data_IF_184535522628
#
_entry.id   IF_184535522628
#
_cell.length_a   1.000
_cell.length_b   1.000
_cell.length_c   1.000
_cell.angle_alpha   90.00
_cell.angle_beta   90.00
_cell.angle_gamma   90.00
#
_symmetry.space_group_name_H-M   'P 1'
#
loop_
_entity.id
_entity.type
_entity.pdbx_description
1 polymer ?
#
# COMPACT_ATOMS: atom_id res chain seq x y z
N UNK A 1 -0.04 -17.27 -3.87
CA UNK A 1 0.19 -15.88 -4.72
C UNK A 1 1.15 -15.89 -3.36
N UNK A 2 2.73 -15.33 -3.45
CA UNK A 2 3.84 -15.40 -2.39
C UNK A 2 3.57 -14.68 -1.23
N UNK A 3 3.20 -14.32 -0.20
CA UNK A 3 3.13 -13.47 1.29
C UNK A 3 4.12 -13.06 1.97
N UNK A 4 4.22 -11.99 1.95
CA UNK A 4 5.14 -10.78 2.65
C UNK A 4 4.62 -10.66 4.44
N UNK A 5 5.21 -10.45 5.18
CA UNK A 5 5.06 -9.77 6.32
C UNK A 5 5.42 -8.17 5.92
N UNK A 6 4.42 -7.35 6.13
CA UNK A 6 4.64 -5.85 6.60
C UNK A 6 4.30 -5.99 7.69
N UNK A 7 5.67 -4.97 8.05
CA UNK A 7 6.69 -4.57 9.39
C UNK A 7 6.10 -3.51 9.63
N UNK A 8 5.86 -3.24 11.13
CA UNK A 8 5.55 -1.92 11.56
C UNK A 8 6.43 -1.88 13.54
N UNK A 9 7.05 -0.97 13.95
CA UNK A 9 7.37 -1.14 15.30
C UNK A 9 7.30 -2.36 15.84
N UNK A 10 8.87 -2.93 16.23
CA UNK A 10 9.16 -4.07 17.21
C UNK A 10 9.02 -5.35 16.10
N UNK A 11 8.01 -6.09 16.77
CA UNK A 11 7.48 -7.29 16.06
C UNK A 11 6.04 -7.15 15.38
N UNK A 12 5.52 -5.90 15.43
CA UNK A 12 4.18 -5.45 14.83
C UNK A 12 3.91 -5.51 13.26
N UNK A 13 2.92 -5.95 12.89
CA UNK A 13 2.35 -6.12 11.43
C UNK A 13 1.78 -6.91 11.01
N UNK A 14 1.28 -7.07 9.84
CA UNK A 14 0.40 -8.38 9.30
C UNK A 14 1.46 -8.95 7.98
N UNK A 15 1.14 -10.22 7.69
CA UNK A 15 0.68 -11.20 6.61
C UNK A 15 -0.59 -10.47 5.58
N UNK A 16 0.35 -10.35 4.37
CA UNK A 16 -0.66 -10.43 3.43
C UNK A 16 0.03 -10.84 1.88
N UNK A 17 -1.01 -11.11 0.91
CA UNK A 17 -0.35 -11.51 -1.00
C UNK A 17 0.36 -10.34 -1.10
N UNK A 18 1.32 -10.32 -1.63
CA UNK A 18 2.19 -9.70 -2.54
C UNK A 18 1.70 -8.82 -3.21
N UNK A 19 1.02 -9.34 -4.19
CA UNK A 19 0.27 -8.35 -5.15
C UNK A 19 -0.57 -7.65 -4.49
N UNK A 20 -1.38 -7.83 -3.75
CA UNK A 20 -2.54 -7.19 -3.00
C UNK A 20 -1.56 -5.70 -2.54
N UNK A 21 -0.61 -5.87 -1.66
CA UNK A 21 0.33 -4.70 -0.93
C UNK A 21 1.32 -3.74 -2.17
N UNK A 22 1.30 -4.36 -3.06
CA UNK A 22 2.03 -4.03 -4.58
C UNK A 22 0.27 -3.01 -5.09
N UNK A 23 -0.29 -3.86 -5.28
CA UNK A 23 -1.77 -3.15 -5.44
C UNK A 23 -1.52 -1.37 -5.13
N UNK A 24 -1.69 -1.79 -3.41
CA UNK A 24 -2.21 -0.81 -2.30
C UNK A 24 -1.16 0.62 -2.58
N UNK A 25 0.61 -0.31 -2.81
CA UNK A 25 1.77 0.56 -3.00
C UNK A 25 1.68 1.67 -4.11
N UNK A 26 0.54 1.21 -5.69
CA UNK A 26 0.57 2.09 -6.46
C UNK A 26 -0.32 3.11 -6.23
N UNK A 27 -1.29 2.30 -5.53
CA UNK A 27 -2.59 3.80 -5.21
C UNK A 27 -1.71 4.95 -4.25
N UNK A 28 -0.86 4.36 -3.72
CA UNK A 28 -0.50 5.31 -2.11
C UNK A 28 0.93 6.26 -3.03
N UNK A 29 1.68 5.64 -3.97
CA UNK A 29 2.43 6.26 -4.86
C UNK A 29 1.96 7.29 -5.92
N UNK A 30 0.59 6.99 -6.80
CA UNK A 30 -0.09 7.80 -7.48
C UNK A 30 -0.70 8.90 -6.55
N UNK A 31 -0.77 8.90 -4.83
CA UNK A 31 -1.35 10.19 -4.69
C UNK A 31 -0.19 11.05 -4.38
N UNK A 32 1.23 10.27 -3.42
CA UNK A 32 1.97 10.78 -2.27
C UNK A 32 2.52 11.94 -3.59
N UNK A 33 2.93 11.43 -4.60
CA UNK A 33 3.59 11.97 -5.94
C UNK A 33 3.25 13.50 -6.62
N UNK A 34 1.93 14.08 -5.94
CA UNK A 34 1.32 15.32 -5.93
C UNK A 34 2.23 16.14 -5.30
N UNK A 35 2.20 17.67 -5.79
CA UNK A 35 3.09 18.40 -5.09
C UNK A 35 2.95 18.68 -4.07
N UNK A 36 1.47 18.75 -3.72
CA UNK A 36 0.82 19.39 -2.69
C UNK A 36 1.27 18.81 -0.96
N UNK A 37 1.68 17.77 -1.15
CA UNK A 37 2.34 16.71 0.21
C UNK A 37 3.71 17.12 0.13
N UNK A 38 3.96 17.77 1.37
CA UNK A 38 5.07 17.99 1.79
C UNK A 38 5.91 16.98 3.06
N UNK A 39 6.91 15.99 2.54
CA UNK A 39 7.82 15.10 3.42
C UNK A 39 8.81 15.06 3.25
N UNK A 40 9.68 15.08 4.37
CA UNK A 40 11.09 15.23 4.71
C UNK A 40 11.73 14.52 3.85
N UNK A 41 11.42 13.40 3.33
CA UNK A 41 12.09 11.91 2.78
C UNK A 41 11.15 11.60 1.70
N UNK A 42 10.64 12.40 1.42
CA UNK A 42 9.71 12.42 -0.04
C UNK A 42 9.70 11.54 -1.30
N UNK A 43 10.98 11.76 -1.48
CA UNK A 43 11.77 11.47 -3.01
C UNK A 43 12.52 9.97 -3.10
N UNK A 44 12.80 9.77 -1.69
CA UNK A 44 13.26 7.87 -1.14
C UNK A 44 12.10 7.18 -0.41
N UNK A 45 11.24 8.06 -0.24
CA UNK A 45 9.78 7.07 0.23
C UNK A 45 9.27 6.57 -1.01
N UNK A 46 9.18 7.51 -2.26
CA UNK A 46 8.64 7.39 -3.57
C UNK A 46 9.23 6.38 -4.25
N UNK A 47 10.96 6.31 -4.12
CA UNK A 47 11.73 5.43 -4.84
C UNK A 47 11.57 3.82 -3.98
N UNK A 48 11.59 4.16 -3.01
CA UNK A 48 11.30 2.35 -2.13
C UNK A 48 10.12 1.94 -2.57
N UNK A 49 8.78 2.85 -2.76
CA UNK A 49 7.69 1.98 -3.47
C UNK A 49 7.43 1.63 -4.44
N UNK A 50 8.11 2.51 -5.60
CA UNK A 50 8.44 2.31 -6.93
C UNK A 50 9.14 0.64 -6.73
N UNK A 51 9.85 0.74 -6.26
CA UNK A 51 10.95 -0.88 -6.15
C UNK A 51 9.82 -1.82 -5.74
N UNK A 52 9.27 -1.38 -4.95
CA UNK A 52 8.39 -2.83 -4.17
C UNK A 52 7.17 -2.56 -5.57
N UNK A 53 6.63 -1.60 -6.03
CA UNK A 53 5.52 -1.82 -7.23
C UNK A 53 6.36 -2.61 -8.25
N UNK A 54 7.39 -2.50 -8.73
CA UNK A 54 7.83 -3.00 -10.11
C UNK A 54 8.72 -4.47 -9.50
N UNK A 55 8.23 -5.19 -8.28
CA UNK A 55 8.07 -6.47 -7.94
C UNK A 55 9.57 -6.73 -7.39
N UNK A 56 10.67 -6.32 -7.22
CA UNK A 56 12.03 -6.21 -6.89
C UNK A 56 11.66 -6.63 -5.34
N UNK A 57 11.12 -6.45 -4.47
CA UNK A 57 10.67 -6.95 -3.05
C UNK A 57 10.32 -8.27 -3.00
N UNK A 58 10.82 -9.62 -2.62
CA UNK A 58 9.77 -10.94 -2.02
C UNK A 58 9.89 -11.29 -0.92
N UNK A 59 8.98 -11.66 -0.17
CA UNK A 59 9.17 -12.33 1.51
C UNK A 59 8.95 -11.50 2.63
N UNK A 60 9.66 -10.10 2.38
CA UNK A 60 9.20 -8.92 3.25
C UNK A 60 9.18 -7.54 2.54
N UNK A 61 7.65 -6.91 2.45
CA UNK A 61 7.72 -5.27 2.84
C UNK A 61 7.75 -5.09 3.35
N UNK A 62 8.28 -3.46 3.26
CA UNK A 62 8.61 -2.27 4.33
C UNK A 62 8.22 -1.05 3.46
N UNK A 63 7.57 -0.23 4.51
CA UNK A 63 7.10 0.94 4.07
C UNK A 63 8.16 1.84 4.01
N UNK A 64 9.70 1.45 4.69
CA UNK A 64 10.71 2.24 5.37
C UNK A 64 10.15 3.23 6.21
N UNK A 65 8.65 3.58 6.80
CA UNK A 65 8.47 4.17 7.30
C UNK A 65 9.63 4.11 9.04
N UNK A 66 10.03 3.45 9.73
CA UNK A 66 10.78 3.69 10.75
C UNK A 66 11.76 4.61 10.38
N UNK A 67 12.43 4.77 9.24
CA UNK A 67 13.66 5.05 9.01
C UNK A 67 13.51 6.69 7.76
N UNK A 68 12.16 6.94 7.47
CA UNK A 68 11.67 7.81 6.23
C UNK A 68 11.13 8.73 7.05
N UNK A 69 10.34 8.68 8.37
CA UNK A 69 9.26 9.22 8.58
C UNK A 69 10.07 10.06 9.70
N UNK A 70 10.39 11.63 9.39
CA UNK A 70 11.55 11.92 10.97
C UNK A 70 10.50 12.84 11.82
N UNK A 71 9.25 13.35 11.36
CA UNK A 71 8.35 14.25 12.48
C UNK A 71 7.15 13.66 11.76
N UNK A 72 6.69 14.13 13.51
CA UNK A 72 4.83 14.60 13.52
C UNK A 72 4.33 15.08 12.60
N UNK A 73 4.52 15.80 11.59
CA UNK A 73 4.42 16.79 10.47
C UNK A 73 4.06 15.39 9.36
N UNK A 74 5.36 14.93 9.10
CA UNK A 74 5.09 13.79 8.00
C UNK A 74 4.21 12.50 8.26
N UNK A 75 3.94 11.98 9.85
CA UNK A 75 3.23 11.35 9.75
C UNK A 75 1.62 11.73 9.70
N UNK A 76 1.31 13.07 9.79
CA UNK A 76 -0.41 13.75 9.39
C UNK A 76 -0.16 13.79 7.83
N UNK A 77 1.13 13.94 7.40
CA UNK A 77 0.90 13.96 6.17
C UNK A 77 0.67 13.10 5.55
N UNK A 78 1.58 11.50 5.72
CA UNK A 78 0.65 10.00 5.19
C UNK A 78 -0.57 9.49 5.58
N UNK A 79 -0.66 10.21 6.66
CA UNK A 79 -2.37 9.96 7.27
C UNK A 79 -3.30 10.83 6.11
N UNK A 80 -3.11 11.91 5.85
CA UNK A 80 -3.59 12.49 4.82
C UNK A 80 -3.73 12.06 3.56
N UNK A 81 -2.53 11.59 3.15
CA UNK A 81 -2.14 10.58 1.72
C UNK A 81 -3.55 9.58 1.95
N UNK A 82 -3.05 8.91 3.02
CA UNK A 82 -4.00 7.19 3.26
C UNK A 82 -5.32 7.93 2.72
N UNK A 83 -6.10 8.51 4.00
CA UNK A 83 -7.54 9.02 3.86
C UNK A 83 -7.69 9.77 2.23
N UNK A 84 -6.83 10.04 1.31
CA UNK A 84 -7.60 10.41 0.18
C UNK A 84 -7.60 9.18 -1.09
N UNK A 85 -6.43 8.45 -0.42
CA UNK A 85 -5.90 7.06 -1.20
C UNK A 85 -7.70 6.16 -0.59
N UNK A 86 -8.03 6.28 0.13
CA UNK A 86 -9.33 5.67 0.65
C UNK A 86 -10.49 6.26 -0.06
N UNK A 87 -10.29 7.48 0.02
CA UNK A 87 -11.43 8.17 -0.89
C UNK A 87 -11.67 8.01 -2.41
N UNK A 88 -10.21 8.10 -2.81
CA UNK A 88 -10.28 7.60 -5.00
C UNK A 88 -10.62 6.70 -4.65
N UNK A 89 -10.52 5.18 -3.82
CA UNK A 89 -10.80 3.61 -3.90
C UNK A 89 -12.38 3.64 -3.65
N UNK A 90 -12.93 4.50 -2.88
CA UNK A 90 -14.30 4.39 -2.40
C UNK A 90 -15.06 4.70 -3.76
N UNK A 91 -14.78 5.88 -4.08
CA UNK A 91 -15.41 6.93 -5.48
C UNK A 91 -15.10 5.76 -7.00
N UNK A 92 -14.95 4.59 -6.55
CA UNK A 92 -14.33 4.07 -8.10
C UNK A 92 -15.74 2.64 -7.83
N UNK A 93 -16.36 2.67 -6.68
CA UNK A 93 -17.95 1.54 -6.88
C UNK A 93 -17.42 0.61 -5.83
N UNK A 94 -17.87 -1.02 -6.26
CA UNK A 94 -17.41 -1.89 -5.28
C UNK A 94 -16.23 -2.76 -5.94
N UNK A 95 -15.82 -2.10 -7.12
CA UNK A 95 -14.39 -2.85 -7.80
C UNK A 95 -13.65 -2.17 -8.60
N UNK A 96 -12.46 -2.28 -8.62
CA UNK A 96 -11.04 -2.30 -9.43
C UNK A 96 -11.86 -2.51 -10.69
N UNK A 97 -11.61 -2.12 -11.98
CA UNK A 97 -12.08 -2.62 -13.41
C UNK A 97 -10.88 -3.19 -13.24
N UNK A 98 -10.89 -4.13 -14.77
CA UNK A 98 -9.78 -5.17 -15.49
C UNK A 98 -8.87 -4.00 -15.69
N UNK A 99 -9.49 -2.82 -16.86
CA UNK A 99 -8.75 -2.11 -17.36
C UNK A 99 -7.88 -1.11 -16.87
N UNK A 100 -8.45 -0.63 -15.49
CA UNK A 100 -7.64 0.29 -14.39
C UNK A 100 -6.44 -1.38 -13.88
N UNK A 101 -6.69 -2.01 -13.42
CA UNK A 101 -5.31 -2.59 -13.11
C UNK A 101 -4.91 -2.75 -14.45
N UNK A 102 -4.75 -3.63 -15.41
CA UNK A 102 -3.87 -4.30 -16.50
C UNK A 102 -2.84 -2.85 -17.29
N UNK A 103 -3.39 -1.47 -16.82
CA UNK A 103 -2.70 -0.23 -17.03
C UNK A 103 -1.89 0.03 -16.14
N UNK A 104 -1.71 -0.55 -15.02
CA UNK A 104 -0.72 0.12 -13.78
C UNK A 104 0.83 -0.51 -14.82
N UNK A 105 1.33 0.22 -14.54
CA UNK A 105 3.38 0.43 -15.37
C UNK A 105 3.92 -0.22 -13.44
N UNK A 106 4.25 -1.40 -14.33
CA UNK A 106 5.40 -2.62 -12.98
C UNK A 106 6.11 -3.07 -14.29
N UNK A 107 7.29 -3.59 -13.93
CA UNK A 107 8.21 -3.99 -14.10
C UNK A 107 7.49 -5.64 -13.80
N UNK A 108 7.15 -6.05 -12.85
CA UNK A 108 6.47 -7.32 -12.25
C UNK A 108 5.74 -7.74 -13.35
N UNK A 109 5.97 -8.95 -14.15
CA UNK A 109 5.33 -9.89 -14.95
C UNK A 109 3.76 -10.55 -14.53
N UNK A 110 4.47 -10.76 -13.03
CA UNK A 110 3.71 -11.62 -12.62
C UNK A 110 2.27 -11.29 -12.28
N UNK A 111 2.30 -9.55 -11.74
CA UNK A 111 1.35 -8.79 -11.33
C UNK A 111 -0.02 -8.75 -12.33
N UNK A 112 -0.04 -8.73 -13.90
CA UNK A 112 -0.82 -8.64 -14.32
C UNK A 112 -2.04 -9.53 -14.66
N UNK A 113 -1.09 -10.92 -14.49
CA UNK A 113 -1.87 -12.16 -14.28
C UNK A 113 -2.30 -12.34 -13.34
N UNK A 114 -2.15 -11.93 -12.01
CA UNK A 114 -2.92 -11.67 -10.70
C UNK A 114 -4.36 -10.71 -10.99
N UNK A 115 -4.14 -10.16 -11.95
CA UNK A 115 -5.54 -9.14 -11.89
C UNK A 115 -6.22 -9.08 -13.35
N UNK A 116 -6.49 -10.47 -13.45
CA UNK A 116 -7.25 -10.85 -15.22
C UNK A 116 -8.87 -10.60 -14.71
N UNK A 117 -9.52 -10.19 -13.44
CA UNK A 117 -11.10 -10.06 -12.95
C UNK A 117 -11.13 -8.75 -12.03
N UNK A 118 -12.41 -7.89 -11.86
CA UNK A 118 -12.52 -6.89 -11.44
C UNK A 118 -12.22 -7.35 -9.99
N UNK A 119 -11.58 -6.18 -9.22
CA UNK A 119 -10.74 -6.64 -8.22
C UNK A 119 -11.71 -6.07 -7.19
N UNK A 120 -12.34 -6.73 -6.09
CA UNK A 120 -13.01 -5.93 -4.96
C UNK A 120 -12.05 -4.69 -4.08
N UNK A 121 -12.96 -3.21 -4.19
CA UNK A 121 -12.32 -2.17 -3.56
C UNK A 121 -12.25 -2.77 -1.82
N UNK A 122 -12.89 -3.19 -1.11
CA UNK A 122 -12.75 -3.75 -0.28
C UNK A 122 -11.27 -4.18 0.59
N UNK A 123 -11.18 -4.71 -0.29
CA UNK A 123 -9.49 -5.68 -0.16
C UNK A 123 -8.46 -4.59 0.31
N UNK A 124 -8.33 -3.48 -1.00
CA UNK A 124 -7.02 -1.88 -0.42
C UNK A 124 -7.58 -1.44 0.41
N UNK A 125 -9.12 -1.04 0.85
CA UNK A 125 -9.34 -0.13 1.78
C UNK A 125 -9.02 -1.16 3.07
N UNK A 126 -9.51 -2.26 3.31
CA UNK A 126 -8.73 -2.90 4.48
C UNK A 126 -7.07 -2.66 4.53
N UNK A 127 -6.45 -2.83 3.83
CA UNK A 127 -4.98 -2.49 3.58
C UNK A 127 -4.91 -1.07 3.94
N UNK A 128 -5.32 -0.32 3.53
CA UNK A 128 -5.39 1.65 3.99
C UNK A 128 -5.88 1.65 5.23
N UNK A 129 -6.76 0.76 6.01
CA UNK A 129 -6.82 1.24 7.11
C UNK A 129 -6.20 0.97 8.24
N UNK A 130 -5.29 -0.19 8.06
CA UNK A 130 -4.45 -1.08 9.22
C UNK A 130 -3.30 0.14 8.75
N UNK A 131 -2.90 0.44 7.67
CA UNK A 131 -1.64 1.01 7.50
C UNK A 131 -1.94 3.03 8.45
N UNK A 132 -3.05 3.43 8.77
CA UNK A 132 -3.36 4.47 8.98
C UNK A 132 -3.66 4.04 10.23
N UNK A 133 -3.91 2.73 11.14
CA UNK A 133 -3.81 2.14 12.18
C UNK A 133 -2.19 2.26 12.89
N UNK A 134 -1.86 1.72 11.74
CA UNK A 134 0.09 1.98 12.16
C UNK A 134 0.11 3.57 12.58
N UNK A 135 0.23 3.95 11.23
CA UNK A 135 0.77 5.99 12.05
C UNK A 135 0.00 6.32 12.85
N UNK A 136 -1.31 6.20 13.54
CA UNK A 136 -1.96 6.61 14.54
C UNK A 136 -1.52 6.05 15.73
N UNK A 137 -0.80 4.79 15.37
CA UNK A 137 -0.16 3.77 16.61
C UNK A 137 -1.06 3.04 16.85
N UNK A 138 -1.94 2.90 16.68
CA UNK A 138 -3.15 2.15 17.51
C UNK A 138 -3.19 0.67 16.61
N UNK A 139 -2.04 0.44 15.79
CA UNK A 139 -2.03 -0.76 15.42
C UNK A 139 -1.60 -1.98 16.34
N UNK A 140 -2.08 -3.10 16.96
CA UNK A 140 -1.43 -3.93 17.99
C UNK A 140 -0.90 -5.24 17.63
N UNK A 141 -1.49 -5.75 16.37
CA UNK A 141 -1.43 -6.82 15.84
C UNK A 141 -0.02 -7.07 15.38
N UNK A 142 0.32 -8.47 15.83
CA UNK A 142 1.99 -8.63 15.90
C UNK A 142 2.24 -9.94 13.99
N UNK A 143 1.14 -10.44 13.46
CA UNK A 143 1.15 -11.52 13.00
C UNK A 143 -0.20 -11.86 12.20
N UNK A 144 -1.15 -11.09 12.24
CA UNK A 144 -2.44 -11.03 12.02
C UNK A 144 -2.17 -11.30 10.46
N UNK A 145 -3.11 -11.82 9.44
CA UNK A 145 -3.39 -12.06 8.11
C UNK A 145 -4.35 -11.26 7.76
N UNK A 146 -4.18 -10.35 6.70
CA UNK A 146 -5.54 -9.69 5.98
C UNK A 146 -5.67 -10.18 5.37
N UNK A 147 -7.03 -10.95 5.14
CA UNK A 147 -7.58 -11.76 4.39
C UNK A 147 -8.11 -10.88 3.33
N UNK A 148 -8.25 -10.98 1.91
CA UNK A 148 -9.10 -10.34 0.87
C UNK A 148 -9.91 -11.16 0.59
N UNK A 149 -11.00 -11.10 0.63
CA UNK A 149 -12.07 -11.36 -0.02
C UNK A 149 -12.03 -11.12 -2.08
N UNK A 150 -11.56 -12.37 -2.38
CA UNK A 150 -11.35 -12.34 -4.16
C UNK A 150 -12.69 -12.44 -4.42
N UNK A 151 -13.15 -12.41 -5.90
CA UNK A 151 -14.19 -12.22 -6.92
C UNK A 151 -14.42 -13.64 -7.55
#
# INVERSE_FOLDING_TARGET
MPTSKMSYKEDKGFWIEESFMQLVFHYIYKELIKSQYNLTNKNQLLEEMKFDIDGYTTGSMSLGWRRLIESSSDIQTLIQVLEHVKLDLNSKGMYISVQELQNIQTEDNEFKYYYTHPFPISGPIKIVNALIQMLNGTWTATNEYIEIDIA
#
